data_IF_228802659896
#
_entry.id   IF_228802659896
#
_cell.length_a   1.000
_cell.length_b   1.000
_cell.length_c   1.000
_cell.angle_alpha   90.00
_cell.angle_beta   90.00
_cell.angle_gamma   90.00
#
_symmetry.space_group_name_H-M   'P 1'
#
loop_
_entity.id
_entity.type
_entity.pdbx_description
1 polymer ?
#
# COMPACT_ATOMS: atom_id res chain seq x y z
N UNK A 1 12.16 4.55 20.02
CA UNK A 1 11.18 4.20 20.13
C UNK A 1 9.52 4.07 20.50
N UNK A 2 8.96 4.63 20.13
CA UNK A 2 7.57 4.87 20.72
C UNK A 2 6.15 3.76 20.77
N UNK A 3 5.47 3.29 21.96
CA UNK A 3 4.55 2.42 21.79
C UNK A 3 3.48 2.86 21.81
N UNK A 4 2.80 2.34 20.73
CA UNK A 4 1.49 3.17 19.95
C UNK A 4 -0.01 2.04 21.19
N UNK A 5 0.67 0.99 21.96
CA UNK A 5 -0.60 0.31 22.75
C UNK A 5 -0.18 0.14 23.74
N UNK A 6 -0.50 0.36 25.31
CA UNK A 6 0.11 -0.20 26.58
C UNK A 6 0.83 -1.45 26.29
N UNK A 7 2.11 -1.17 27.35
CA UNK A 7 3.09 -2.15 27.13
C UNK A 7 3.21 -2.53 29.13
N UNK A 8 2.51 -4.02 29.35
CA UNK A 8 3.04 -4.19 30.46
C UNK A 8 5.01 -4.36 30.71
N UNK A 9 5.66 -4.13 31.81
CA UNK A 9 6.88 -4.07 32.35
C UNK A 9 7.02 -5.59 32.08
N UNK A 10 8.05 -5.57 31.63
CA UNK A 10 8.62 -7.08 31.12
C UNK A 10 8.04 -7.89 29.60
N UNK A 11 7.13 -7.12 29.34
CA UNK A 11 6.43 -7.37 27.83
C UNK A 11 7.18 -7.09 26.26
N UNK A 12 8.19 -6.07 26.72
CA UNK A 12 8.72 -5.30 25.86
C UNK A 12 9.16 -6.32 24.36
N UNK A 13 10.43 -7.71 25.38
CA UNK A 13 10.82 -8.05 24.52
C UNK A 13 9.88 -8.75 23.15
N UNK A 14 8.83 -9.39 23.59
CA UNK A 14 7.92 -10.36 23.10
C UNK A 14 6.55 -9.54 21.98
N UNK A 15 6.44 -8.05 22.55
CA UNK A 15 5.63 -6.80 21.92
C UNK A 15 5.94 -5.94 20.98
N UNK A 16 7.59 -5.60 21.19
CA UNK A 16 7.87 -4.08 20.68
C UNK A 16 9.43 -4.73 19.75
N UNK A 17 8.80 -4.64 18.22
CA UNK A 17 9.43 -4.73 16.64
C UNK A 17 10.11 -3.73 16.22
N UNK A 18 10.74 -3.83 15.70
CA UNK A 18 11.89 -2.25 14.66
C UNK A 18 11.39 -3.29 13.74
N UNK A 19 10.97 -2.50 12.44
CA UNK A 19 10.97 -2.54 11.29
C UNK A 19 12.18 -2.15 10.75
N UNK A 20 12.88 -2.94 10.40
CA UNK A 20 14.44 -2.35 9.37
C UNK A 20 14.14 -3.07 7.53
N UNK A 21 13.32 -2.71 7.14
CA UNK A 21 12.55 -2.57 5.57
C UNK A 21 11.56 -2.24 5.52
N UNK A 22 10.89 -2.59 4.27
CA UNK A 22 9.42 -2.20 3.97
C UNK A 22 8.55 -3.65 4.30
N UNK A 23 7.70 -2.96 5.05
CA UNK A 23 6.33 -4.16 5.62
C UNK A 23 6.18 -4.24 4.50
N UNK A 24 5.12 -3.56 3.61
CA UNK A 24 4.38 -4.40 2.42
C UNK A 24 5.47 -5.20 1.44
N UNK A 25 7.03 -5.21 1.19
CA UNK A 25 7.67 -6.01 0.29
C UNK A 25 7.05 -7.51 0.38
N UNK A 26 7.44 -8.94 -0.21
CA UNK A 26 6.91 -9.80 -0.09
C UNK A 26 7.96 -10.59 0.95
N UNK A 27 7.78 -11.31 1.46
CA UNK A 27 8.85 -12.79 2.65
C UNK A 27 9.92 -12.34 2.06
N UNK A 28 10.31 -13.01 1.17
CA UNK A 28 11.22 -13.11 0.29
C UNK A 28 12.34 -12.26 0.34
N UNK A 29 11.63 -10.60 -0.49
CA UNK A 29 12.26 -9.51 -0.95
C UNK A 29 12.95 -8.99 1.04
N UNK A 30 11.54 -9.00 1.66
CA UNK A 30 12.78 -8.51 3.31
C UNK A 30 13.67 -9.40 3.58
N UNK A 31 13.10 -11.04 3.51
CA UNK A 31 14.30 -11.25 4.04
C UNK A 31 15.57 -11.53 3.31
N UNK A 32 15.68 -11.92 2.35
CA UNK A 32 17.15 -11.15 1.57
C UNK A 32 17.58 -9.48 1.84
N UNK A 33 16.94 -8.54 2.04
CA UNK A 33 17.40 -7.65 2.40
C UNK A 33 17.43 -7.75 3.73
N UNK A 34 17.06 -8.27 4.38
CA UNK A 34 17.64 -8.42 6.25
C UNK A 34 19.24 -9.13 5.98
N UNK A 35 19.23 -10.05 5.34
CA UNK A 35 20.53 -10.90 5.34
C UNK A 35 21.97 -9.99 4.29
N UNK A 36 20.93 -9.42 3.20
CA UNK A 36 22.28 -8.60 2.69
C UNK A 36 22.63 -7.38 3.69
N UNK A 37 21.98 -6.77 4.33
CA UNK A 37 22.51 -5.44 4.95
C UNK A 37 22.43 -5.40 6.45
N UNK A 38 21.84 -6.37 7.44
CA UNK A 38 21.77 -6.56 8.65
C UNK A 38 22.09 -7.84 9.14
N UNK A 39 22.43 -8.84 8.47
CA UNK A 39 23.11 -10.09 8.61
C UNK A 39 22.70 -11.02 9.50
N UNK A 40 20.62 -10.82 9.46
CA UNK A 40 20.13 -12.18 10.39
C UNK A 40 19.26 -12.84 9.61
N UNK A 41 18.37 -13.59 10.48
CA UNK A 41 17.55 -13.98 9.28
C UNK A 41 15.89 -13.73 10.88
N UNK A 42 14.89 -13.24 9.82
CA UNK A 42 13.80 -12.58 10.62
C UNK A 42 12.96 -13.62 10.97
N UNK A 43 12.10 -13.88 12.23
CA UNK A 43 11.27 -14.87 12.40
C UNK A 43 10.05 -14.09 13.03
N UNK A 44 9.80 -12.82 12.74
CA UNK A 44 8.42 -11.65 13.32
C UNK A 44 7.39 -12.57 13.03
N UNK A 45 6.30 -12.24 13.54
CA UNK A 45 5.02 -12.94 12.49
C UNK A 45 4.47 -12.39 11.36
N UNK A 46 4.97 -10.96 10.96
CA UNK A 46 4.69 -10.85 9.68
C UNK A 46 5.87 -11.95 8.44
N UNK A 47 6.98 -12.11 8.73
CA UNK A 47 7.79 -12.84 8.04
C UNK A 47 7.15 -14.30 8.12
N UNK A 48 6.57 -14.70 9.48
CA UNK A 48 6.35 -15.59 9.40
C UNK A 48 4.38 -16.56 8.44
N UNK A 49 4.02 -14.75 8.40
CA UNK A 49 2.62 -15.44 7.50
C UNK A 49 2.84 -15.56 5.94
N UNK A 50 2.71 -16.70 6.03
CA UNK A 50 2.98 -17.20 4.79
C UNK A 50 1.37 -16.83 3.97
N UNK A 51 -0.14 -16.61 4.18
CA UNK A 51 -1.65 -16.66 4.00
C UNK A 51 -1.44 -15.64 3.52
N UNK A 52 -1.16 -13.98 4.58
CA UNK A 52 -0.69 -12.68 4.15
C UNK A 52 0.32 -12.27 3.05
N UNK A 53 1.32 -13.35 2.91
CA UNK A 53 2.45 -12.88 1.61
C UNK A 53 1.88 -13.47 0.47
N UNK A 54 1.18 -14.27 0.58
CA UNK A 54 0.15 -14.85 -0.86
C UNK A 54 -0.26 -14.16 -1.55
N UNK A 55 -1.07 -12.97 -0.83
CA UNK A 55 -2.02 -12.03 -1.29
C UNK A 55 -1.23 -10.73 -1.49
N UNK A 56 -0.17 -10.69 -1.27
CA UNK A 56 0.69 -9.92 -2.12
C UNK A 56 1.08 -9.81 -3.63
N UNK A 57 1.18 -10.78 -3.98
CA UNK A 57 0.82 -11.13 -5.63
C UNK A 57 0.22 -11.91 -6.10
N UNK A 58 -1.31 -10.88 -6.28
CA UNK A 58 -2.41 -11.83 -6.87
C UNK A 58 -3.22 -11.35 -8.00
N UNK A 59 -3.30 -11.81 -8.86
CA UNK A 59 -4.24 -11.57 -10.00
C UNK A 59 -5.65 -11.87 -9.96
N UNK A 60 -6.56 -10.97 -10.89
CA UNK A 60 -7.75 -11.42 -11.05
C UNK A 60 -7.88 -12.77 -11.78
N UNK A 61 -9.10 -13.39 -11.38
CA UNK A 61 -9.27 -14.46 -11.86
C UNK A 61 -10.24 -14.07 -12.83
N UNK A 62 -10.05 -14.92 -14.63
CA UNK A 62 -10.65 -14.05 -16.31
C UNK A 62 -12.22 -14.13 -16.00
N UNK A 63 -12.44 -15.35 -14.69
CA UNK A 63 -14.15 -15.60 -15.12
C UNK A 63 -15.23 -14.80 -13.76
N UNK A 64 -14.29 -14.96 -12.62
CA UNK A 64 -14.97 -14.43 -11.77
C UNK A 64 -14.82 -13.59 -10.80
N UNK A 65 -13.34 -12.89 -11.40
CA UNK A 65 -12.46 -11.81 -10.22
C UNK A 65 -11.89 -11.80 -8.97
N UNK A 66 -12.12 -13.28 -8.43
CA UNK A 66 -11.62 -13.33 -7.07
C UNK A 66 -10.14 -13.77 -7.34
N UNK A 67 -9.72 -13.74 -6.06
CA UNK A 67 -7.84 -13.60 -6.45
C UNK A 67 -7.41 -15.08 -6.57
N UNK A 68 -6.32 -14.80 -6.99
CA UNK A 68 -5.55 -15.53 -7.59
C UNK A 68 -4.14 -15.42 -7.34
N UNK A 69 -3.56 -15.97 -6.56
CA UNK A 69 -1.99 -16.32 -6.31
C UNK A 69 -0.98 -16.39 -7.33
N UNK A 70 -0.25 -15.73 -7.66
CA UNK A 70 0.73 -15.59 -8.48
C UNK A 70 2.22 -15.90 -7.54
N UNK A 71 3.01 -17.05 -7.85
CA UNK A 71 4.08 -17.31 -8.06
C UNK A 71 4.94 -16.16 -8.87
N UNK A 72 5.51 -15.21 -8.53
CA UNK A 72 6.62 -14.17 -9.15
C UNK A 72 7.82 -14.77 -9.38
N UNK A 73 8.83 -15.79 -9.26
CA UNK A 73 9.54 -16.94 -9.64
C UNK A 73 9.73 -17.91 -10.52
N UNK A 74 8.59 -18.34 -10.69
CA UNK A 74 7.81 -19.39 -11.68
C UNK A 74 7.30 -18.98 -12.54
N UNK A 75 6.69 -18.30 -12.45
CA UNK A 75 5.84 -16.77 -12.94
C UNK A 75 3.97 -18.22 -13.27
N UNK A 76 3.72 -18.70 -11.72
CA UNK A 76 2.47 -19.62 -11.82
C UNK A 76 1.24 -19.03 -11.10
N UNK A 77 0.35 -18.97 -11.70
CA UNK A 77 -0.44 -19.51 -10.45
C UNK A 77 -0.35 -20.57 -9.11
N UNK A 78 -0.72 -20.08 -8.67
CA UNK A 78 0.11 -21.16 -7.17
C UNK A 78 -1.35 -21.98 -7.26
N UNK A 79 -2.47 -21.44 -7.07
CA UNK A 79 -4.22 -22.83 -6.99
C UNK A 79 -4.70 -21.95 -8.05
N UNK A 80 -6.45 -23.22 -8.15
CA UNK A 80 -7.32 -23.51 -8.72
C UNK A 80 -7.94 -22.21 -7.72
N UNK A 81 -8.97 -21.33 -8.37
CA UNK A 81 -9.80 -20.25 -7.98
C UNK A 81 -10.67 -20.90 -6.97
N UNK A 82 -10.73 -20.40 -5.81
CA UNK A 82 -11.82 -20.57 -4.72
C UNK A 82 -12.83 -20.35 -4.52
N UNK A 83 -13.14 -19.94 -5.61
CA UNK A 83 -14.43 -19.06 -5.97
C UNK A 83 -15.59 -20.03 -6.78
N UNK A 84 -15.02 -20.09 -7.72
CA UNK A 84 -15.11 -20.43 -9.40
C UNK A 84 -14.76 -21.91 -9.22
N UNK A 85 -13.83 -22.30 -8.71
CA UNK A 85 -13.24 -23.98 -8.84
C UNK A 85 -12.64 -23.84 -10.24
N UNK A 86 -12.71 -22.98 -11.19
CA UNK A 86 -11.39 -22.64 -12.47
C UNK A 86 -10.40 -23.21 -12.09
N UNK A 87 -9.72 -24.16 -12.98
CA UNK A 87 -8.18 -24.86 -12.65
C UNK A 87 -7.18 -23.44 -13.08
N UNK A 88 -6.38 -23.43 -12.89
CA UNK A 88 -4.89 -22.81 -13.12
C UNK A 88 -4.25 -22.66 -14.16
N UNK A 89 -4.43 -23.69 -14.93
CA UNK A 89 -4.27 -23.50 -16.24
C UNK A 89 -5.42 -23.15 -17.14
N UNK A 90 -6.28 -22.72 -16.86
CA UNK A 90 -8.14 -22.21 -17.73
C UNK A 90 -6.91 -21.06 -18.66
N UNK A 91 -7.68 -21.40 -19.72
CA UNK A 91 -7.02 -20.39 -20.90
C UNK A 91 -7.19 -18.77 -20.48
N UNK A 92 -8.54 -18.88 -19.67
CA UNK A 92 -9.02 -16.81 -19.27
C UNK A 92 -7.81 -16.38 -18.24
N UNK A 93 -7.56 -17.51 -17.25
CA UNK A 93 -7.09 -17.04 -16.22
C UNK A 93 -5.09 -16.98 -16.61
N UNK A 94 -4.28 -17.79 -17.64
CA UNK A 94 -3.47 -17.67 -18.28
C UNK A 94 -3.23 -16.56 -19.00
N UNK A 95 -4.39 -15.73 -19.98
CA UNK A 95 -4.21 -14.70 -20.44
C UNK A 95 -4.22 -13.48 -19.77
N UNK A 96 -4.46 -13.88 -18.58
CA UNK A 96 -4.58 -12.78 -17.33
C UNK A 96 -3.59 -12.87 -16.60
N UNK A 97 -2.41 -14.26 -16.71
CA UNK A 97 -1.66 -14.16 -16.02
C UNK A 97 0.00 -13.20 -17.04
N UNK A 98 -0.20 -13.80 -18.21
CA UNK A 98 0.75 -12.64 -19.35
C UNK A 98 0.52 -11.29 -19.30
N UNK A 99 -0.94 -11.26 -19.20
CA UNK A 99 -0.93 -9.15 -18.93
C UNK A 99 -0.02 -9.01 -17.50
N UNK A 100 -0.72 -9.92 -16.92
CA UNK A 100 0.04 -9.18 -15.11
C UNK A 100 1.47 -9.46 -15.18
N UNK A 101 2.19 -10.12 -15.47
CA UNK A 101 3.28 -10.56 -16.02
C UNK A 101 4.06 -9.13 -16.84
N UNK A 102 3.53 -9.06 -18.51
CA UNK A 102 3.60 -7.97 -19.01
C UNK A 102 3.74 -5.96 -18.26
N UNK A 103 2.66 -6.44 -17.25
CA UNK A 103 2.68 -4.82 -16.47
C UNK A 103 3.78 -5.12 -15.47
N UNK A 104 4.00 -6.23 -14.96
CA UNK A 104 4.67 -6.16 -13.66
C UNK A 104 6.31 -5.67 -14.67
N UNK A 105 6.53 -6.58 -15.75
CA UNK A 105 7.97 -6.33 -16.32
C UNK A 105 8.17 -4.40 -16.81
N UNK A 106 7.47 -4.12 -17.27
CA UNK A 106 7.22 -2.51 -17.36
C UNK A 106 7.11 -1.48 -16.69
N UNK A 107 7.02 -2.06 -15.11
CA UNK A 107 7.01 -0.98 -14.12
C UNK A 107 8.09 -1.32 -14.02
N UNK A 108 8.92 -1.91 -13.59
CA UNK A 108 10.03 -2.75 -12.98
C UNK A 108 11.17 -2.37 -13.64
N UNK A 109 11.25 -2.59 -14.98
CA UNK A 109 12.30 -2.74 -15.85
C UNK A 109 12.48 -0.85 -15.96
N UNK A 110 13.26 -0.57 -15.45
CA UNK A 110 14.04 1.38 -15.92
C UNK A 110 13.95 1.44 -16.70
N UNK A 111 13.85 2.95 -17.89
CA UNK A 111 14.77 3.41 -18.97
C UNK A 111 14.29 2.39 -20.70
N UNK A 112 12.79 1.51 -20.43
CA UNK A 112 12.30 1.01 -21.60
C UNK A 112 11.41 1.75 -22.11
N UNK A 113 10.30 2.49 -21.52
CA UNK A 113 9.28 3.53 -21.78
C UNK A 113 9.95 5.45 -22.72
N UNK A 114 9.26 4.83 -23.55
CA UNK A 114 9.62 6.25 -24.26
C UNK A 114 8.55 7.18 -23.82
N UNK A 115 7.85 7.70 -22.87
CA UNK A 115 6.68 7.80 -22.04
C UNK A 115 7.38 8.70 -20.79
N UNK A 116 7.32 9.22 -19.93
CA UNK A 116 7.52 9.85 -18.90
C UNK A 116 7.12 8.65 -17.65
N UNK A 117 8.03 8.52 -16.54
CA UNK A 117 7.20 7.54 -15.72
C UNK A 117 5.97 7.97 -14.86
N UNK A 118 5.22 9.11 -14.92
CA UNK A 118 4.21 9.55 -14.38
C UNK A 118 3.23 9.10 -15.43
N UNK A 119 3.08 9.14 -17.08
CA UNK A 119 2.49 8.77 -17.79
C UNK A 119 2.34 7.73 -17.89
N UNK A 120 3.43 6.75 -17.86
CA UNK A 120 3.65 5.57 -17.57
C UNK A 120 2.57 4.07 -16.51
N UNK A 121 3.10 5.36 -15.55
CA UNK A 121 2.06 4.77 -14.03
C UNK A 121 0.71 4.84 -14.48
N UNK A 122 -0.07 5.91 -14.79
CA UNK A 122 -1.08 6.59 -14.70
C UNK A 122 -1.81 5.48 -16.02
N UNK A 123 -1.14 5.26 -17.27
CA UNK A 123 -1.85 4.38 -18.11
C UNK A 123 -1.37 2.76 -17.96
N UNK A 124 -0.38 2.21 -16.86
CA UNK A 124 -0.43 1.50 -16.23
C UNK A 124 -1.42 0.74 -15.40
N UNK A 125 -1.72 1.56 -14.84
CA UNK A 125 -2.93 1.42 -13.31
C UNK A 125 -4.18 1.11 -14.09
N UNK A 126 -4.50 1.78 -14.95
CA UNK A 126 -6.00 1.90 -15.85
C UNK A 126 -5.86 0.27 -16.42
N UNK A 127 -4.97 -0.39 -17.03
CA UNK A 127 -4.70 -1.40 -17.57
C UNK A 127 -4.63 -2.62 -16.51
N UNK A 128 -4.32 -1.99 -15.21
CA UNK A 128 -4.31 -3.10 -14.02
C UNK A 128 -5.68 -2.95 -13.56
N UNK A 129 -6.14 -2.77 -13.28
CA UNK A 129 -7.64 -2.34 -12.70
C UNK A 129 -8.71 -4.00 -13.17
N UNK A 130 -8.48 -4.09 -14.70
CA UNK A 130 -9.00 -5.54 -14.83
C UNK A 130 -7.92 -6.80 -14.69
N UNK A 131 -6.81 -6.97 -14.68
CA UNK A 131 -5.79 -7.97 -13.85
C UNK A 131 -5.38 -8.38 -12.70
N UNK A 132 -5.29 -6.91 -12.00
CA UNK A 132 -4.51 -7.04 -10.37
C UNK A 132 -5.22 -7.18 -9.55
N UNK A 133 -5.52 -7.94 -8.30
CA UNK A 133 -5.92 -7.94 -7.30
C UNK A 133 -5.93 -6.52 -6.30
N UNK A 134 -6.92 -5.82 -5.58
CA UNK A 134 -7.10 -4.80 -5.08
C UNK A 134 -5.74 -4.42 -3.69
N UNK A 135 -5.32 -5.86 -3.69
CA UNK A 135 -4.28 -6.23 -2.38
C UNK A 135 -3.15 -6.15 -2.87
N UNK A 136 -2.73 -6.22 -3.77
CA UNK A 136 -1.59 -6.72 -4.70
C UNK A 136 -0.37 -5.69 -4.61
N UNK A 137 0.88 -5.56 -3.95
CA UNK A 137 1.51 -4.54 -3.68
C UNK A 137 1.59 -3.93 -4.74
N UNK A 138 2.03 -4.33 -5.97
CA UNK A 138 2.80 -3.44 -7.69
C UNK A 138 1.55 -2.40 -7.59
N UNK A 139 0.28 -2.88 -7.53
CA UNK A 139 -0.60 -2.25 -8.08
C UNK A 139 -1.41 -1.28 -7.09
N UNK A 140 -1.38 -1.36 -5.32
CA UNK A 140 -1.03 -0.78 -4.30
C UNK A 140 0.18 0.54 -4.63
N UNK A 141 1.32 -0.11 -4.50
CA UNK A 141 2.55 1.19 -4.78
C UNK A 141 2.18 1.68 -6.33
N UNK A 142 1.73 1.90 -7.31
CA UNK A 142 1.30 2.34 -8.42
C UNK A 142 0.25 3.41 -7.86
N UNK A 143 -0.99 2.50 -7.63
CA UNK A 143 -2.18 3.68 -6.99
C UNK A 143 -1.36 4.51 -6.17
N UNK A 144 -0.57 4.49 -5.05
CA UNK A 144 -0.40 5.48 -3.93
C UNK A 144 0.89 6.49 -4.93
N UNK A 145 1.58 6.14 -5.92
CA UNK A 145 2.70 6.68 -6.95
C UNK A 145 2.02 8.07 -7.85
N UNK A 146 0.68 7.18 -7.98
CA UNK A 146 -0.03 8.20 -9.15
C UNK A 146 -1.02 9.10 -8.46
N UNK A 147 -1.64 8.82 -7.06
CA UNK A 147 -2.27 9.51 -6.08
C UNK A 147 -1.49 10.86 -5.95
N UNK A 148 -0.01 10.39 -5.84
CA UNK A 148 0.62 11.95 -5.23
C UNK A 148 0.97 12.26 -6.74
N UNK A 149 1.26 12.15 -7.77
CA UNK A 149 1.04 12.57 -9.03
C UNK A 149 -0.03 13.41 -9.39
N UNK A 150 -0.90 12.98 -8.71
CA UNK A 150 -2.48 13.55 -8.75
C UNK A 150 -2.57 14.77 -8.05
N UNK A 151 -2.17 14.71 -6.58
CA UNK A 151 -1.62 15.77 -5.82
C UNK A 151 -1.17 16.87 -6.23
N UNK A 152 -0.14 16.65 -6.52
CA UNK A 152 0.95 17.33 -7.45
C UNK A 152 0.60 18.56 -8.58
N UNK A 153 -0.68 17.62 -9.26
CA UNK A 153 -1.08 18.15 -10.46
C UNK A 153 -2.41 19.08 -10.45
N UNK A 154 -2.53 18.89 -9.07
CA UNK A 154 -3.93 19.51 -8.56
C UNK A 154 -5.12 18.65 -9.17
N UNK A 155 -5.44 17.43 -9.47
CA UNK A 155 -6.89 16.48 -9.98
C UNK A 155 -7.14 16.15 -9.03
N UNK A 156 -7.84 17.00 -7.57
CA UNK A 156 -7.87 16.44 -6.49
C UNK A 156 -9.03 15.40 -6.62
N UNK A 157 -10.06 15.14 -7.79
CA UNK A 157 -10.86 14.05 -7.76
C UNK A 157 -10.10 12.54 -7.63
N UNK A 158 -9.31 12.66 -9.01
CA UNK A 158 -8.52 11.81 -9.05
C UNK A 158 -7.89 11.16 -7.94
N UNK A 159 -6.50 11.91 -7.31
CA UNK A 159 -6.31 11.95 -6.66
C UNK A 159 -7.31 10.95 -4.56
N UNK A 160 -8.45 11.66 -4.38
CA UNK A 160 -9.30 11.06 -3.65
C UNK A 160 -9.58 9.59 -4.29
N UNK A 161 -9.45 9.28 -5.48
CA UNK A 161 -10.35 8.14 -5.57
C UNK A 161 -9.02 6.59 -5.71
N UNK A 162 -7.96 7.50 -5.81
CA UNK A 162 -6.61 6.29 -5.96
C UNK A 162 -5.94 6.69 -4.36
N UNK A 163 -6.24 7.61 -3.53
CA UNK A 163 -5.73 7.33 -2.06
C UNK A 163 -6.67 6.68 -1.20
N UNK A 164 -8.31 6.70 -1.90
CA UNK A 164 -8.95 5.73 -0.93
C UNK A 164 -9.33 4.65 -1.00
N UNK A 165 -8.82 4.06 -2.37
CA UNK A 165 -8.39 2.34 -2.65
C UNK A 165 -7.21 2.02 -2.34
N UNK A 166 -6.34 3.25 -1.85
CA UNK A 166 -5.10 2.24 -1.34
C UNK A 166 -4.83 2.04 -0.03
N UNK A 167 -5.73 3.23 0.54
CA UNK A 167 -5.81 3.47 2.39
C UNK A 167 -6.59 1.85 2.83
N UNK A 168 -7.33 1.21 2.64
CA UNK A 168 -7.15 -0.03 3.16
C UNK A 168 -6.38 -0.65 3.25
N UNK A 169 -5.74 -0.95 2.47
CA UNK A 169 -5.10 -1.93 2.16
C UNK A 169 -3.30 -1.44 2.73
N UNK A 170 -2.52 -0.28 2.64
CA UNK A 170 -1.46 0.71 3.51
C UNK A 170 -2.44 0.14 4.72
N UNK A 171 -3.46 0.59 5.90
CA UNK A 171 -3.80 -0.20 7.08
C UNK A 171 -3.08 -1.27 6.99
N UNK A 172 -3.54 -2.57 6.64
CA UNK A 172 -3.50 -3.64 6.52
C UNK A 172 -1.82 -4.10 6.43
N UNK A 173 -1.05 -3.38 5.67
CA UNK A 173 0.08 -4.04 5.50
C UNK A 173 0.98 -3.01 6.73
N UNK A 174 0.71 -1.64 6.54
CA UNK A 174 2.12 -0.79 7.44
C UNK A 174 1.11 -0.82 9.07
N UNK A 175 0.23 -1.25 9.21
CA UNK A 175 -0.64 -1.42 10.28
C UNK A 175 -1.07 0.54 10.39
N UNK A 176 -2.71 0.71 11.03
CA UNK A 176 -3.53 1.78 10.82
C UNK A 176 -2.67 2.65 11.54
N UNK A 177 -1.67 2.48 12.57
CA UNK A 177 -1.01 3.46 13.33
C UNK A 177 0.20 3.29 13.14
N UNK A 178 0.20 4.33 11.75
CA UNK A 178 1.85 4.71 10.98
C UNK A 178 2.05 5.68 10.68
N UNK A 179 3.19 6.31 10.41
CA UNK A 179 3.23 7.57 9.78
C UNK A 179 3.51 7.44 8.65
N UNK A 180 3.36 6.31 7.94
CA UNK A 180 2.84 5.72 6.30
C UNK A 180 1.54 6.35 6.30
N UNK A 181 0.43 5.75 6.87
CA UNK A 181 -0.85 5.76 6.92
C UNK A 181 -1.07 7.10 7.13
N UNK A 182 -0.70 7.77 7.93
CA UNK A 182 -1.18 9.25 8.58
C UNK A 182 -0.80 10.20 7.62
N UNK A 183 0.57 9.93 6.43
CA UNK A 183 0.56 10.48 5.27
C UNK A 183 -0.53 10.63 4.44
N UNK A 184 -0.93 9.41 3.77
CA UNK A 184 -1.70 9.21 3.44
C UNK A 184 -3.46 9.95 3.32
N UNK A 185 -3.52 9.69 4.59
CA UNK A 185 -4.80 10.57 5.35
C UNK A 185 -4.25 12.16 4.84
N UNK A 186 -3.34 12.63 5.35
CA UNK A 186 -3.10 13.88 5.25
C UNK A 186 -3.71 14.94 3.72
N UNK A 187 -2.78 13.88 2.62
CA UNK A 187 -3.22 14.20 1.40
C UNK A 187 -4.86 14.34 0.99
N UNK A 188 -4.85 13.14 1.30
CA UNK A 188 -6.37 12.42 1.50
C UNK A 188 -7.15 13.62 2.00
N UNK A 189 -6.69 13.73 2.91
CA UNK A 189 -7.88 15.29 3.51
C UNK A 189 -7.69 16.85 3.10
N UNK A 190 -6.44 16.81 2.66
CA UNK A 190 -6.62 18.31 1.84
C UNK A 190 -6.79 17.79 0.65
N UNK A 191 -7.11 16.54 -0.15
CA UNK A 191 -7.72 16.71 -1.48
C UNK A 191 -9.03 16.77 -1.42
N UNK A 192 -9.81 16.35 -0.69
CA UNK A 192 -11.04 16.45 -0.08
C UNK A 192 -11.41 18.14 0.57
N UNK A 193 -10.85 18.49 0.53
CA UNK A 193 -10.82 19.93 1.59
C UNK A 193 -10.91 21.08 0.22
N UNK A 194 -10.32 20.49 -1.16
CA UNK A 194 -9.54 21.38 -2.06
C UNK A 194 -11.25 21.03 -3.22
N UNK A 195 -11.73 20.29 -2.96
CA UNK A 195 -13.15 19.55 -3.46
C UNK A 195 -14.38 19.85 -2.85
N UNK A 196 -14.03 21.03 -1.69
CA UNK A 196 -15.10 21.20 -0.84
C UNK A 196 -16.27 20.32 0.05
N UNK A 197 -15.22 19.30 0.39
CA UNK A 197 -15.86 17.78 1.22
C UNK A 197 -15.64 18.07 2.33
N UNK A 198 -16.09 19.14 3.25
CA UNK A 198 -15.57 19.33 4.22
C UNK A 198 -15.56 18.52 5.73
N UNK A 199 -16.55 18.30 5.68
CA UNK A 199 -16.78 16.71 6.53
C UNK A 199 -16.18 15.40 6.37
N UNK A 200 -16.05 15.04 4.95
CA UNK A 200 -15.09 14.02 4.75
C UNK A 200 -13.76 14.32 4.94
N UNK A 201 -13.23 15.74 4.92
CA UNK A 201 -11.85 16.40 5.09
C UNK A 201 -11.12 16.03 6.48
N UNK A 202 -12.18 16.66 7.75
CA UNK A 202 -12.51 16.24 9.00
C UNK A 202 -11.84 15.57 9.09
N UNK A 203 -12.61 14.37 9.09
CA UNK A 203 -13.03 12.55 9.97
C UNK A 203 -11.68 12.28 9.33
N UNK A 204 -11.01 12.56 8.40
CA UNK A 204 -9.91 11.75 7.89
C UNK A 204 -8.17 12.42 8.34
N UNK A 205 -8.26 13.81 8.55
CA UNK A 205 -7.66 14.83 9.12
C UNK A 205 -7.70 14.14 10.66
N UNK A 206 -8.86 14.05 11.29
CA UNK A 206 -8.88 13.80 13.22
C UNK A 206 -8.26 11.78 12.86
N UNK A 207 -8.39 11.36 12.13
CA UNK A 207 -7.10 9.86 12.00
C UNK A 207 -6.23 10.63 12.03
N UNK A 208 -5.37 11.30 11.06
CA UNK A 208 -4.61 11.58 10.95
C UNK A 208 -3.62 12.15 12.09
N UNK A 209 -4.53 12.99 12.46
CA UNK A 209 -4.40 13.74 13.94
C UNK A 209 -3.98 12.80 15.18
N UNK A 210 -4.63 11.49 15.21
CA UNK A 210 -4.59 11.00 16.70
C UNK A 210 -3.35 9.76 15.98
N UNK A 211 -2.65 9.77 15.19
CA UNK A 211 -1.33 9.17 14.65
C UNK A 211 -0.04 10.10 14.88
N UNK A 212 -0.46 11.39 14.83
CA UNK A 212 0.50 12.09 14.69
C UNK A 212 1.21 12.98 15.52
N UNK A 213 -0.02 12.66 16.67
CA UNK A 213 0.34 13.18 17.96
C UNK A 213 1.27 12.23 18.79
N UNK A 214 1.18 10.84 18.36
CA UNK A 214 2.24 9.88 18.85
C UNK A 214 3.11 9.77 17.93
N UNK A 215 3.05 9.31 16.62
CA UNK A 215 4.48 8.85 15.60
C UNK A 215 5.42 9.57 15.94
N UNK A 216 5.13 11.40 15.43
CA UNK A 216 6.43 12.27 15.56
C UNK A 216 6.16 13.04 17.37
N UNK A 217 4.69 12.70 17.96
CA UNK A 217 4.47 13.83 19.19
C UNK A 217 3.98 15.01 18.31
N UNK A 218 3.71 15.62 19.25
CA UNK A 218 3.04 17.12 19.33
C UNK A 218 3.77 18.19 19.66
N UNK A 219 4.83 17.78 19.96
CA UNK A 219 6.15 19.04 19.80
C UNK A 219 7.29 18.57 19.02
N UNK A 220 7.17 17.76 17.40
CA UNK A 220 7.74 17.58 16.60
C UNK A 220 7.52 18.49 15.60
N UNK A 221 8.22 19.11 15.27
CA UNK A 221 8.48 20.29 14.06
C UNK A 221 7.52 20.11 12.86
N UNK A 222 7.52 18.95 12.48
CA UNK A 222 6.57 18.32 11.45
C UNK A 222 5.11 17.94 11.97
N UNK A 223 4.89 18.11 13.70
CA UNK A 223 3.58 18.52 13.42
C UNK A 223 2.88 19.75 13.86
N UNK A 224 3.70 20.25 14.62
CA UNK A 224 3.33 22.06 14.52
C UNK A 224 3.73 22.83 13.28
N UNK A 225 4.23 22.59 12.38
CA UNK A 225 4.65 23.15 11.44
C UNK A 225 4.06 22.85 9.92
N UNK A 226 4.06 21.66 9.98
CA UNK A 226 3.20 21.09 8.38
C UNK A 226 1.82 20.48 8.74
N UNK A 227 1.94 19.76 9.59
CA UNK A 227 0.70 19.51 10.06
C UNK A 227 -0.65 20.10 10.26
N UNK A 228 -0.21 20.73 11.38
CA UNK A 228 -1.43 21.40 12.46
C UNK A 228 -1.75 22.61 11.66
N UNK A 229 -1.32 23.29 11.05
CA UNK A 229 -1.54 24.40 9.80
C UNK A 229 -2.67 23.93 8.70
N UNK A 230 -2.30 22.96 8.72
CA UNK A 230 -3.40 22.14 7.50
C UNK A 230 -4.56 21.78 8.27
N UNK A 231 -4.00 21.01 9.25
CA UNK A 231 -5.65 20.21 9.86
C UNK A 231 -6.24 21.46 10.60
N UNK A 232 -6.15 22.66 11.14
CA UNK A 232 -6.97 23.80 11.54
C UNK A 232 -7.67 24.75 10.56
N UNK A 233 -7.51 24.55 9.11
CA UNK A 233 -7.37 24.89 7.56
C UNK A 233 -9.26 24.45 8.00
N UNK A 234 -9.60 22.81 8.34
CA UNK A 234 -10.18 22.07 7.58
C UNK A 234 -11.00 21.13 8.82
N UNK A 235 -10.45 21.42 10.04
CA UNK A 235 -11.42 20.97 11.45
C UNK A 235 -11.32 22.31 12.23
N UNK A 236 -12.73 22.71 12.60
CA UNK A 236 -12.96 23.56 13.32
C UNK A 236 -13.25 22.75 15.05
N UNK A 237 -12.45 23.55 16.12
CA UNK A 237 -12.87 23.52 17.43
C UNK A 237 -14.48 23.33 17.64
#
# INVERSE_FOLDING_TARGET
>A
MVALEDVVEGEVAEVAFISYVNSMDDTFTRLRQHRAIWYFTCVCPLCCDKEKDKMKHSLQCGHCKADLPVDIKSWEIVDSCSSCKRRKDDPENKSQLQKYRHLTEVLTEEGKAEMSYDELAEWALGEMEDVFSEHDILHLQTCHYVHTVCMNSSRWQAAVMRGETALPWFKMYYGAKTGIVAGLLLRLGQALGHLGEEDRAEEVLQEANSIYRVVPGEKHPFYLEDFLPIYKKYVTE
#
